data_IF_805897080112
#
_entry.id   IF_805897080112
#
_cell.length_a   1.000
_cell.length_b   1.000
_cell.length_c   1.000
_cell.angle_alpha   90.00
_cell.angle_beta   90.00
_cell.angle_gamma   90.00
#
_symmetry.space_group_name_H-M   'P 1'
#
loop_
_entity.id
_entity.type
_entity.pdbx_description
1 polymer ?
#
# COMPACT_ATOMS: atom_id res chain seq x y z
N UNK A 1 31.12 -8.14 -16.79
CA UNK A 1 29.78 -7.42 -15.76
C UNK A 1 30.47 -7.92 -14.45
N UNK A 2 29.99 -6.94 -13.26
CA UNK A 2 30.06 -7.54 -11.84
C UNK A 2 28.71 -8.18 -11.33
N UNK A 3 29.11 -9.48 -11.05
CA UNK A 3 28.30 -10.22 -10.48
C UNK A 3 28.06 -9.94 -8.98
N UNK A 4 26.52 -9.35 -8.11
CA UNK A 4 26.43 -8.84 -7.23
C UNK A 4 26.16 -10.45 -6.53
N UNK A 5 27.01 -10.67 -5.72
CA UNK A 5 26.70 -12.42 -4.85
C UNK A 5 26.06 -11.43 -3.96
N UNK A 6 24.96 -11.69 -3.10
CA UNK A 6 23.95 -10.82 -2.06
C UNK A 6 24.16 -12.51 -1.32
N UNK A 7 24.58 -12.50 -0.13
CA UNK A 7 24.32 -13.30 1.16
C UNK A 7 22.36 -13.20 1.27
N UNK A 8 22.27 -14.15 1.03
CA UNK A 8 20.65 -14.55 1.40
C UNK A 8 20.44 -13.69 3.00
N UNK A 9 20.85 -14.61 3.97
CA UNK A 9 21.20 -13.85 5.55
C UNK A 9 21.09 -12.45 5.50
N UNK A 10 22.30 -11.98 5.20
CA UNK A 10 22.28 -10.81 5.70
C UNK A 10 21.04 -10.51 4.77
N UNK A 11 20.49 -10.20 4.09
CA UNK A 11 19.41 -9.49 3.21
C UNK A 11 18.23 -9.93 3.98
N UNK A 12 17.76 -10.97 5.02
CA UNK A 12 17.02 -11.07 5.82
C UNK A 12 17.20 -10.21 7.09
N UNK A 13 18.76 -10.36 7.60
CA UNK A 13 18.75 -9.62 8.83
C UNK A 13 18.45 -8.41 8.60
N UNK A 14 19.16 -7.38 7.25
CA UNK A 14 18.77 -6.38 6.58
C UNK A 14 17.13 -5.68 6.73
N UNK A 15 16.33 -6.42 6.37
CA UNK A 15 14.78 -6.39 6.17
C UNK A 15 14.17 -6.48 7.19
N UNK A 16 14.65 -7.18 8.62
CA UNK A 16 14.32 -7.05 9.91
C UNK A 16 14.70 -5.76 10.27
N UNK A 17 15.87 -5.09 10.42
CA UNK A 17 16.04 -3.82 10.87
C UNK A 17 15.28 -2.75 9.59
N UNK A 18 15.44 -3.04 8.67
CA UNK A 18 15.12 -1.56 7.87
C UNK A 18 13.72 -1.59 7.28
N UNK A 19 12.76 -1.90 8.22
CA UNK A 19 11.36 -1.52 7.89
C UNK A 19 10.41 -2.16 6.96
N UNK A 20 11.40 -3.68 6.93
CA UNK A 20 10.51 -4.92 6.32
C UNK A 20 11.24 -4.15 4.74
N UNK A 21 12.37 -3.47 4.14
CA UNK A 21 11.89 -2.70 3.12
C UNK A 21 13.70 -3.38 2.75
N UNK A 22 14.22 -3.59 1.40
CA UNK A 22 15.88 -3.16 1.02
C UNK A 22 15.36 -2.56 -0.53
N UNK A 23 15.78 -1.79 -0.29
CA UNK A 23 16.31 -1.19 -1.97
C UNK A 23 17.60 -1.20 -2.54
N UNK A 24 17.61 -1.67 -3.76
CA UNK A 24 18.70 -1.75 -4.60
C UNK A 24 19.14 -0.59 -5.65
N UNK A 25 19.63 -0.08 -5.80
CA UNK A 25 19.94 1.41 -6.61
C UNK A 25 20.39 1.00 -8.21
N UNK A 26 19.42 0.99 -8.95
CA UNK A 26 20.05 1.10 -10.41
C UNK A 26 21.05 1.96 -10.69
N UNK A 27 20.76 1.95 -12.07
CA UNK A 27 21.45 3.23 -12.90
C UNK A 27 20.58 3.96 -13.30
N UNK A 28 19.19 3.71 -12.98
CA UNK A 28 18.59 4.68 -13.22
C UNK A 28 17.11 4.32 -12.08
N UNK A 29 15.89 4.81 -11.50
CA UNK A 29 15.23 4.68 -10.68
C UNK A 29 14.42 3.48 -10.96
N UNK A 30 14.08 3.78 -12.59
CA UNK A 30 12.75 2.63 -13.33
C UNK A 30 13.60 1.61 -13.07
N UNK A 31 15.24 1.21 -12.91
CA UNK A 31 15.96 0.34 -12.25
C UNK A 31 16.07 -0.60 -11.05
N UNK A 32 15.67 0.40 -10.15
CA UNK A 32 15.84 0.22 -8.88
C UNK A 32 15.18 -1.35 -8.62
N UNK A 33 15.51 -1.63 -7.28
CA UNK A 33 15.08 -3.34 -7.32
C UNK A 33 15.00 -3.10 -5.64
N UNK A 34 13.03 -3.30 -5.46
CA UNK A 34 12.81 -3.05 -3.83
C UNK A 34 12.65 -4.53 -3.85
N UNK A 35 12.62 -4.92 -2.34
CA UNK A 35 12.31 -6.16 -2.19
C UNK A 35 11.55 -5.92 -0.76
N UNK A 36 10.77 -6.48 -0.03
CA UNK A 36 9.97 -6.72 0.54
C UNK A 36 9.67 -7.97 1.37
N UNK A 37 9.37 -7.64 2.57
CA UNK A 37 9.01 -8.55 3.10
C UNK A 37 7.52 -9.15 2.70
N UNK A 38 6.80 -10.36 3.49
CA UNK A 38 5.26 -11.24 2.91
C UNK A 38 4.62 -9.96 3.55
N UNK A 39 4.93 -9.60 5.31
CA UNK A 39 4.04 -9.05 5.84
C UNK A 39 3.65 -7.47 5.57
N UNK A 40 4.60 -6.98 4.36
CA UNK A 40 5.21 -5.47 4.14
C UNK A 40 4.44 -5.23 2.85
N UNK A 41 4.48 -6.50 2.32
CA UNK A 41 4.04 -6.77 0.81
C UNK A 41 2.20 -6.71 0.60
N UNK A 42 1.86 -7.84 1.62
CA UNK A 42 0.57 -7.57 2.15
C UNK A 42 -0.26 -6.55 2.68
N UNK A 43 0.09 -5.69 3.27
CA UNK A 43 -0.43 -4.24 3.97
C UNK A 43 -0.47 -3.76 2.83
N UNK A 44 0.48 -3.58 1.92
CA UNK A 44 0.58 -2.10 0.75
C UNK A 44 -0.54 -2.93 -0.24
N UNK A 45 -0.68 -4.46 -0.49
CA UNK A 45 -1.25 -4.55 -1.36
C UNK A 45 -2.87 -4.21 -0.71
N UNK A 46 -3.27 -4.49 0.65
CA UNK A 46 -5.06 -4.32 0.81
C UNK A 46 -4.76 -3.01 1.29
N UNK A 47 -4.05 -1.80 1.17
CA UNK A 47 -4.15 -0.38 1.05
C UNK A 47 -4.65 0.22 0.14
N UNK A 48 -3.34 -0.74 -1.52
CA UNK A 48 -3.53 -0.73 -2.69
C UNK A 48 -5.41 -1.02 -2.86
N UNK A 49 -5.88 -1.92 -2.45
CA UNK A 49 -7.59 -2.54 -2.94
C UNK A 49 -8.51 -1.48 -2.06
N UNK A 50 -8.42 -0.94 -0.51
CA UNK A 50 -9.06 0.25 -0.15
C UNK A 50 -8.57 1.25 -1.23
N UNK A 51 -7.61 1.83 -1.75
CA UNK A 51 -7.88 3.08 -2.04
C UNK A 51 -8.60 2.85 -3.27
N UNK A 52 -7.91 1.60 -4.45
CA UNK A 52 -9.12 1.62 -5.64
C UNK A 52 -10.36 1.27 -5.34
N UNK A 53 -11.02 0.72 -4.08
CA UNK A 53 -12.39 1.11 -3.85
C UNK A 53 -13.12 2.02 -3.62
N UNK A 54 -12.19 2.94 -2.85
CA UNK A 54 -12.83 4.46 -2.46
C UNK A 54 -13.26 5.10 -4.28
N UNK A 55 -12.03 4.69 -4.65
CA UNK A 55 -11.82 5.54 -6.11
C UNK A 55 -13.41 5.38 -6.56
N UNK A 56 -13.47 3.97 -7.00
CA UNK A 56 -14.58 3.56 -7.53
C UNK A 56 -15.89 4.20 -6.81
N UNK A 57 -16.14 4.41 -5.72
CA UNK A 57 -17.18 4.88 -4.96
C UNK A 57 -17.60 6.36 -5.48
N UNK A 58 -16.83 6.69 -5.35
CA UNK A 58 -16.28 8.36 -5.51
C UNK A 58 -16.54 8.39 -7.38
N UNK A 59 -16.10 7.68 -8.19
CA UNK A 59 -16.52 7.53 -9.62
C UNK A 59 -17.89 7.64 -9.33
N UNK A 60 -18.61 6.59 -8.86
CA UNK A 60 -20.38 6.16 -9.17
C UNK A 60 -20.82 8.08 -8.24
N UNK A 61 -20.57 8.14 -7.14
CA UNK A 61 -20.63 9.47 -6.76
C UNK A 61 -20.49 10.44 -7.50
N UNK A 62 -19.70 10.89 -8.50
CA UNK A 62 -19.63 11.87 -9.51
C UNK A 62 -20.59 11.42 -10.50
N UNK A 63 -21.19 10.25 -10.71
CA UNK A 63 -21.92 9.85 -11.76
C UNK A 63 -23.42 9.78 -11.85
N UNK A 64 -23.37 9.66 -10.94
CA UNK A 64 -25.17 9.87 -10.28
C UNK A 64 -25.26 11.19 -9.15
N UNK A 65 -24.42 12.18 -9.25
CA UNK A 65 -24.68 13.01 -7.77
C UNK A 65 -25.59 13.01 -6.52
N UNK A 66 -24.57 11.62 -6.29
CA UNK A 66 -24.92 11.11 -4.89
C UNK A 66 -23.88 11.76 -4.23
N UNK A 67 -24.27 12.22 -2.93
CA UNK A 67 -23.25 12.11 -1.76
C UNK A 67 -22.69 10.81 -1.41
N UNK A 68 -21.25 10.87 -0.94
CA UNK A 68 -20.71 10.17 -0.06
C UNK A 68 -20.51 10.78 1.17
N UNK A 69 -20.64 9.02 1.67
CA UNK A 69 -20.18 9.43 3.29
C UNK A 69 -19.32 8.12 4.07
N UNK A 70 -18.37 8.32 4.89
CA UNK A 70 -17.96 7.38 5.56
C UNK A 70 -18.64 6.43 6.55
N UNK A 71 -18.46 5.47 6.64
CA UNK A 71 -19.13 4.32 7.68
C UNK A 71 -19.16 5.45 9.15
N UNK A 72 -18.09 5.84 9.49
CA UNK A 72 -18.50 6.60 10.59
C UNK A 72 -18.97 7.77 11.33
N UNK A 73 -19.45 8.78 9.72
CA UNK A 73 -20.24 9.72 9.45
C UNK A 73 -21.93 9.20 9.35
N UNK A 74 -21.87 7.75 8.60
CA UNK A 74 -23.07 7.33 8.93
C UNK A 74 -23.61 7.14 10.38
N UNK A 75 -22.59 6.39 10.98
CA UNK A 75 -23.03 5.64 12.51
C UNK A 75 -23.43 7.45 13.10
N UNK A 76 -22.77 8.02 13.06
CA UNK A 76 -23.05 9.65 13.54
C UNK A 76 -24.41 10.31 13.30
N UNK A 77 -24.81 9.63 11.43
CA UNK A 77 -25.91 10.19 11.36
C UNK A 77 -26.88 9.71 11.83
N UNK A 78 -26.68 8.27 12.24
CA UNK A 78 -28.17 7.84 12.60
C UNK A 78 -28.32 7.71 14.18
N UNK A 79 -26.70 8.34 14.61
CA UNK A 79 -27.39 8.48 16.17
C UNK A 79 -27.97 10.17 16.64
N UNK A 80 -28.14 11.01 15.76
CA UNK A 80 -28.75 12.25 15.78
C UNK A 80 -30.16 11.61 15.59
N UNK A 81 -30.57 10.99 14.64
CA UNK A 81 -31.81 10.09 14.19
C UNK A 81 -32.35 9.93 15.35
N UNK A 82 -31.96 9.46 16.59
CA UNK A 82 -32.49 8.51 17.72
C UNK A 82 -33.07 9.69 19.00
#
# INVERSE_FOLDING_TARGET
MSTLTINFNDMIEKMIGNNEEIRIKGESKSKDLVILNADKYDKLLTELINLMYIQKILKRAEETDAEYHTFEEMEKMIEEIK
#
